data_IF_189208888985
#
_entry.id   IF_189208888985
#
_cell.length_a   1.000
_cell.length_b   1.000
_cell.length_c   1.000
_cell.angle_alpha   90.00
_cell.angle_beta   90.00
_cell.angle_gamma   90.00
#
_symmetry.space_group_name_H-M   'P 1'
#
loop_
_entity.id
_entity.type
_entity.pdbx_description
1 polymer ?
#
# COMPACT_ATOMS: atom_id res chain seq x y z
N UNK A 1 7.67 6.95 5.71
CA UNK A 1 7.61 5.44 6.37
C UNK A 1 9.55 4.69 6.32
N UNK A 2 9.52 4.10 5.24
CA UNK A 2 10.89 3.20 4.91
C UNK A 2 11.94 4.26 5.32
N UNK A 3 11.69 5.83 4.05
CA UNK A 3 13.15 6.66 3.63
C UNK A 3 12.92 7.20 4.76
N UNK A 4 12.05 7.92 5.64
CA UNK A 4 12.48 8.42 7.24
C UNK A 4 12.97 7.47 7.85
N UNK A 5 13.03 6.49 8.08
CA UNK A 5 14.00 5.69 8.89
C UNK A 5 15.53 5.18 8.46
N UNK A 6 15.45 5.31 7.19
CA UNK A 6 16.72 5.10 6.62
C UNK A 6 17.12 3.89 5.52
N UNK A 7 15.46 3.10 5.78
CA UNK A 7 15.26 1.40 5.26
C UNK A 7 15.43 1.63 4.04
N UNK A 8 16.15 0.57 3.48
CA UNK A 8 16.31 -0.35 2.02
C UNK A 8 14.51 -0.56 1.70
N UNK A 9 14.18 0.03 0.38
CA UNK A 9 13.36 -0.51 -0.06
C UNK A 9 13.04 -1.78 -0.05
N UNK A 10 12.18 -3.01 0.42
CA UNK A 10 12.36 -4.58 -0.02
C UNK A 10 11.43 -4.88 -0.32
N UNK A 11 9.95 -4.08 -0.77
CA UNK A 11 9.08 -4.04 -1.50
C UNK A 11 8.69 -2.83 -3.00
N UNK A 12 8.30 -3.56 -3.93
CA UNK A 12 8.29 -2.65 -4.69
C UNK A 12 7.20 -1.53 -5.21
N UNK A 13 6.30 -2.21 -4.14
CA UNK A 13 5.24 -0.87 -3.98
C UNK A 13 5.86 0.81 -3.38
N UNK A 14 6.75 1.53 -4.15
CA UNK A 14 7.50 2.58 -3.90
C UNK A 14 6.85 3.30 -5.00
N UNK A 15 6.17 4.63 -4.87
CA UNK A 15 6.41 5.91 -5.56
C UNK A 15 4.57 5.21 -7.18
N UNK A 16 4.01 4.22 -6.50
CA UNK A 16 2.92 4.01 -7.24
C UNK A 16 2.17 3.41 -6.10
N UNK A 17 0.31 2.90 -7.38
CA UNK A 17 -0.15 2.55 -5.93
C UNK A 17 -1.22 1.69 -7.19
N UNK A 18 -1.68 0.89 -6.54
CA UNK A 18 -2.96 -0.16 -7.16
C UNK A 18 -3.93 0.23 -6.55
N UNK A 19 -5.52 -0.02 -6.87
CA UNK A 19 -6.36 0.19 -5.97
C UNK A 19 -6.74 -0.96 -5.28
N UNK A 20 -7.39 -0.79 -4.10
CA UNK A 20 -7.57 -1.70 -2.78
C UNK A 20 -7.97 -3.20 -3.38
N UNK A 21 -9.00 -3.09 -3.99
CA UNK A 21 -9.32 -4.94 -4.95
C UNK A 21 -8.27 -4.99 -5.74
N UNK A 22 -7.52 -4.06 -6.39
CA UNK A 22 -6.42 -4.89 -7.07
C UNK A 22 -5.00 -5.21 -6.03
N UNK A 23 -4.45 -4.31 -5.06
CA UNK A 23 -4.22 -4.69 -3.94
C UNK A 23 -4.16 -5.55 -3.40
N UNK A 24 -5.66 -6.35 -2.60
CA UNK A 24 -5.97 -7.23 -2.04
C UNK A 24 -5.86 -8.60 -2.68
N UNK A 25 -5.66 -8.11 -4.15
CA UNK A 25 -5.84 -9.32 -5.04
C UNK A 25 -4.52 -10.08 -5.27
N UNK A 26 -3.40 -9.09 -5.11
CA UNK A 26 -2.19 -9.46 -5.19
C UNK A 26 -1.25 -9.72 -3.72
N UNK A 27 -2.32 -9.12 -2.93
CA UNK A 27 -1.03 -9.70 -1.09
C UNK A 27 -1.72 -11.36 -1.27
N UNK A 28 -3.20 -11.31 -1.57
CA UNK A 28 -4.25 -12.93 -1.83
C UNK A 28 -3.14 -13.72 -2.64
N UNK A 29 -2.34 -13.46 -3.13
CA UNK A 29 -1.76 -14.15 -4.20
C UNK A 29 -0.29 -13.81 -4.74
N UNK A 30 0.69 -13.55 -3.92
CA UNK A 30 2.05 -13.04 -4.09
C UNK A 30 2.59 -13.56 -4.99
N UNK A 31 2.99 -15.05 -4.66
CA UNK A 31 3.98 -15.33 -5.52
C UNK A 31 3.65 -15.94 -6.69
N UNK A 32 2.05 -15.87 -7.20
CA UNK A 32 1.75 -15.90 -8.86
C UNK A 32 2.20 -14.28 -9.44
N UNK A 33 1.46 -13.02 -8.69
CA UNK A 33 1.74 -11.96 -9.36
C UNK A 33 3.34 -11.84 -9.26
N UNK A 34 4.40 -12.18 -8.56
CA UNK A 34 5.77 -11.63 -8.63
C UNK A 34 6.49 -12.66 -10.04
N UNK A 35 5.85 -13.46 -10.29
CA UNK A 35 6.14 -14.31 -11.64
C UNK A 35 5.72 -13.80 -12.79
N UNK A 36 4.57 -12.72 -12.80
CA UNK A 36 3.83 -12.37 -13.87
C UNK A 36 4.79 -11.02 -15.11
N UNK A 37 4.35 -11.26 -15.70
CA UNK A 37 5.44 -9.65 -16.80
C UNK A 37 4.02 -8.56 -16.90
N UNK A 38 5.10 -7.23 -16.59
CA UNK A 38 4.24 -5.93 -16.60
C UNK A 38 4.10 -5.87 -17.85
N UNK A 39 3.19 -5.95 -18.55
CA UNK A 39 2.64 -5.02 -19.94
C UNK A 39 2.07 -3.92 -20.32
N UNK A 40 2.57 -2.78 -20.76
CA UNK A 40 1.70 -1.38 -20.63
C UNK A 40 0.88 -1.09 -22.03
N UNK A 41 -0.49 -1.59 -22.11
CA UNK A 41 -1.78 -1.31 -23.13
C UNK A 41 -2.11 0.25 -23.57
N UNK A 42 -1.77 0.65 -24.47
CA UNK A 42 -1.43 1.38 -25.27
C UNK A 42 -3.22 2.82 -25.00
N UNK A 43 -3.97 1.92 -25.02
CA UNK A 43 -5.40 2.42 -24.85
C UNK A 43 -5.50 3.15 -22.98
N UNK A 44 -4.39 2.70 -22.24
CA UNK A 44 -4.19 3.66 -21.17
C UNK A 44 -3.47 5.26 -20.90
N UNK A 45 -3.98 6.16 -21.72
CA UNK A 45 -3.34 7.24 -21.59
C UNK A 45 -3.56 8.08 -20.43
N UNK A 46 -2.00 7.90 -19.84
CA UNK A 46 -1.68 8.69 -18.09
C UNK A 46 -0.60 9.49 -18.55
N UNK A 47 -0.58 10.77 -18.11
CA UNK A 47 0.62 11.10 -17.51
C UNK A 47 1.86 10.49 -17.04
N UNK A 48 1.74 8.94 -16.71
CA UNK A 48 2.62 8.69 -16.03
C UNK A 48 2.74 6.96 -16.52
N UNK A 49 3.78 6.03 -16.34
CA UNK A 49 2.70 4.48 -17.16
C UNK A 49 1.68 3.80 -16.16
N UNK A 50 1.08 2.92 -16.95
CA UNK A 50 0.37 2.14 -15.89
C UNK A 50 0.74 0.70 -16.49
N UNK A 51 1.17 -0.36 -15.76
CA UNK A 51 1.15 -1.26 -15.71
C UNK A 51 0.18 -2.16 -15.24
N UNK A 52 0.15 -3.41 -16.70
CA UNK A 52 -0.62 -4.49 -16.07
C UNK A 52 0.14 -5.75 -15.88
N UNK A 53 -0.40 -6.26 -14.29
CA UNK A 53 0.60 -7.27 -14.00
C UNK A 53 -0.54 -8.81 -14.00
N UNK A 54 -0.38 -9.70 -14.85
CA UNK A 54 -1.78 -10.70 -15.00
C UNK A 54 -2.98 -9.96 -15.32
N UNK A 55 -3.60 -9.82 -13.90
CA UNK A 55 -5.12 -8.81 -14.14
C UNK A 55 -5.22 -7.79 -13.53
N UNK A 56 -3.91 -7.36 -12.59
CA UNK A 56 -4.28 -6.32 -11.96
C UNK A 56 -3.60 -4.97 -12.36
N UNK A 57 -4.01 -3.60 -12.41
CA UNK A 57 -3.47 -2.52 -12.38
C UNK A 57 -2.17 -2.10 -11.73
N UNK A 58 -1.43 -1.32 -11.98
CA UNK A 58 -0.33 -0.59 -11.08
C UNK A 58 0.00 0.63 -12.01
N UNK A 59 -0.28 1.74 -11.11
CA UNK A 59 0.13 3.17 -11.90
C UNK A 59 1.26 3.62 -11.06
N UNK A 60 2.19 3.71 -11.92
CA UNK A 60 3.34 4.23 -11.50
C UNK A 60 3.54 5.62 -11.58
N UNK A 61 3.19 6.15 -10.55
CA UNK A 61 2.86 7.82 -10.27
C UNK A 61 4.28 8.96 -10.61
N UNK A 62 5.64 8.52 -9.89
CA UNK A 62 6.95 9.14 -10.07
C UNK A 62 7.95 8.31 -11.19
N UNK A 63 7.55 8.11 -12.10
CA UNK A 63 8.43 6.71 -12.73
C UNK A 63 7.98 7.53 -14.16
N UNK A 64 9.07 8.16 -14.96
CA UNK A 64 9.57 8.75 -16.16
C UNK A 64 9.50 7.84 -17.38
N UNK A 65 9.71 6.24 -17.29
CA UNK A 65 9.28 5.86 -18.42
C UNK A 65 8.45 4.35 -17.73
N UNK A 66 8.05 3.47 -19.00
CA UNK A 66 7.70 1.89 -18.73
C UNK A 66 8.79 1.13 -18.46
N UNK A 67 10.06 1.53 -18.87
CA UNK A 67 11.28 0.95 -18.65
C UNK A 67 11.66 0.75 -17.30
N UNK A 68 11.93 2.32 -16.50
CA UNK A 68 12.28 2.52 -15.64
C UNK A 68 10.87 1.75 -14.59
N UNK A 69 9.91 2.10 -14.27
CA UNK A 69 8.87 1.12 -13.98
C UNK A 69 8.95 -0.17 -13.85
N UNK A 70 8.97 -1.17 -14.98
CA UNK A 70 9.73 -2.47 -15.10
C UNK A 70 10.74 -2.93 -14.17
N UNK A 71 11.60 -2.46 -14.43
CA UNK A 71 13.48 -2.26 -14.02
C UNK A 71 13.27 -1.84 -12.44
N UNK A 72 12.45 -1.21 -12.10
CA UNK A 72 12.53 -0.86 -10.47
C UNK A 72 11.47 -1.97 -9.58
N UNK A 73 10.55 -2.28 -10.28
CA UNK A 73 9.61 -3.40 -9.84
C UNK A 73 10.06 -4.49 -9.73
N UNK A 74 10.80 -5.31 -10.63
CA UNK A 74 11.92 -6.36 -10.23
C UNK A 74 12.70 -6.56 -9.78
N UNK A 75 13.63 -5.49 -9.60
CA UNK A 75 14.50 -5.43 -8.55
C UNK A 75 14.51 -5.51 -7.12
N UNK A 76 13.05 -4.83 -7.01
CA UNK A 76 12.53 -4.57 -5.08
C UNK A 76 11.56 -5.46 -5.21
N UNK A 77 11.12 -6.17 -6.20
CA UNK A 77 10.37 -7.51 -5.73
C UNK A 77 11.03 -8.68 -5.51
N UNK A 78 12.68 -8.65 -6.10
CA UNK A 78 12.93 -9.97 -5.68
C UNK A 78 13.92 -9.62 -4.36
N UNK A 79 13.70 -8.54 -3.65
CA UNK A 79 14.05 -8.41 -2.15
C UNK A 79 13.08 -8.42 -1.17
N UNK A 80 11.74 -8.81 -1.36
CA UNK A 80 10.76 -9.25 -0.51
C UNK A 80 11.04 -10.33 0.27
N UNK A 81 10.69 -10.37 1.56
CA UNK A 81 10.94 -11.07 2.45
C UNK A 81 9.15 -11.68 3.09
N UNK A 82 9.06 -12.67 2.17
CA UNK A 82 7.60 -13.14 2.60
C UNK A 82 7.15 -13.82 3.89
N UNK A 83 8.63 -14.40 4.96
CA UNK A 83 8.39 -14.02 6.08
C UNK A 83 7.76 -13.43 6.93
N UNK A 84 8.34 -12.22 6.85
CA UNK A 84 8.14 -10.81 7.79
C UNK A 84 7.37 -9.51 6.87
N UNK A 85 6.38 -10.04 6.05
CA UNK A 85 5.62 -9.04 5.65
C UNK A 85 4.75 -8.31 6.79
N UNK A 86 4.85 -7.19 6.13
CA UNK A 86 3.99 -5.57 7.14
C UNK A 86 3.04 -5.00 5.88
N UNK A 87 1.60 -5.48 5.70
CA UNK A 87 0.82 -5.37 5.10
C UNK A 87 -0.31 -3.96 5.35
N UNK A 88 -0.13 -2.74 4.63
CA UNK A 88 -0.86 -1.62 4.66
C UNK A 88 -1.59 -1.51 3.54
N UNK A 89 -2.90 -0.71 3.66
CA UNK A 89 -3.70 -0.61 2.85
C UNK A 89 -4.51 1.00 3.52
N UNK A 90 -5.06 1.76 2.86
CA UNK A 90 -6.03 2.67 3.33
C UNK A 90 -6.94 3.06 2.45
N UNK A 91 -8.09 3.25 3.32
CA UNK A 91 -9.55 3.24 2.67
C UNK A 91 -9.03 4.57 1.71
N UNK A 92 -9.16 4.73 0.29
CA UNK A 92 -8.99 5.64 -0.23
C UNK A 92 -9.35 5.28 -2.40
N UNK A 93 -9.02 5.95 -3.03
CA UNK A 93 -9.13 5.65 -4.07
C UNK A 93 -10.06 4.60 -5.00
N UNK A 94 -11.21 4.64 -4.98
CA UNK A 94 -12.14 3.02 -4.83
C UNK A 94 -12.27 2.28 -3.91
N UNK A 95 -11.88 2.46 -2.63
CA UNK A 95 -12.29 1.15 -1.35
C UNK A 95 -13.68 1.46 -1.46
N UNK A 96 -14.08 -0.37 -1.01
CA UNK A 96 -15.36 -0.61 -1.07
C UNK A 96 -15.44 -1.66 0.51
N UNK A 97 -16.95 -1.31 1.03
CA UNK A 97 -16.75 -1.57 2.40
C UNK A 97 -16.55 -3.35 2.14
N UNK A 98 -16.69 -3.85 1.00
CA UNK A 98 -16.21 -5.49 0.88
C UNK A 98 -14.64 -5.30 0.51
N UNK A 99 -13.93 -4.39 0.14
CA UNK A 99 -12.46 -4.60 0.22
C UNK A 99 -11.89 -4.51 1.67
N UNK A 100 -12.73 -3.54 2.09
CA UNK A 100 -12.02 -3.72 3.74
C UNK A 100 -12.75 -5.28 4.83
N UNK A 101 -13.63 -5.66 3.86
CA UNK A 101 -13.74 -7.26 4.68
C UNK A 101 -13.17 -8.49 4.35
N UNK A 102 -12.30 -8.42 3.09
CA UNK A 102 -11.59 -9.24 2.67
C UNK A 102 -10.30 -8.71 2.91
N UNK A 103 -10.11 -7.59 3.27
CA UNK A 103 -8.66 -7.30 4.35
C UNK A 103 -8.49 -8.17 5.23
N UNK A 104 -9.97 -7.61 6.10
CA UNK A 104 -9.97 -8.45 7.54
C UNK A 104 -9.56 -9.86 7.42
N UNK A 105 -9.81 -10.34 6.49
CA UNK A 105 -9.83 -11.91 6.17
C UNK A 105 -8.58 -12.49 6.08
N UNK A 106 -7.77 -11.53 5.25
CA UNK A 106 -6.27 -11.75 4.71
C UNK A 106 -5.25 -12.21 5.84
N UNK A 107 -4.36 -13.62 5.72
CA UNK A 107 -4.18 -14.51 7.13
C UNK A 107 -2.83 -13.69 6.82
N UNK A 108 -2.52 -12.50 7.12
CA UNK A 108 -1.76 -11.96 7.71
C UNK A 108 -1.40 -11.31 9.15
N UNK A 109 -0.58 -11.50 9.95
CA UNK A 109 -1.09 -11.14 11.62
C UNK A 109 -0.08 -9.64 11.28
N UNK A 110 0.60 -9.35 10.47
CA UNK A 110 0.95 -7.83 10.90
C UNK A 110 -0.04 -7.35 9.28
N UNK A 111 -1.11 -6.92 9.58
CA UNK A 111 -1.67 -6.01 8.14
C UNK A 111 -2.62 -5.33 8.98
N UNK A 112 -2.82 -3.82 8.33
CA UNK A 112 -3.57 -2.69 8.98
C UNK A 112 -4.24 -1.93 8.05
N UNK A 113 -5.32 -1.54 8.15
CA UNK A 113 -5.91 -0.76 7.15
C UNK A 113 -6.55 0.75 7.80
N UNK A 114 -5.66 2.02 7.25
CA UNK A 114 -5.80 3.40 7.57
C UNK A 114 -7.32 3.56 7.16
N UNK A 115 -8.43 4.25 8.03
CA UNK A 115 -9.52 4.46 7.49
C UNK A 115 -10.29 5.80 8.04
N UNK A 116 -10.97 6.42 7.35
CA UNK A 116 -11.74 8.18 7.77
C UNK A 116 -12.44 8.17 8.91
N UNK A 117 -13.08 6.93 9.23
CA UNK A 117 -14.12 6.89 10.28
C UNK A 117 -13.71 5.35 10.78
N UNK A 118 -13.98 5.23 12.62
CA UNK A 118 -13.72 3.69 13.14
C UNK A 118 -14.73 2.92 13.04
N UNK A 119 -14.32 1.78 12.85
CA UNK A 119 -14.55 0.85 12.15
C UNK A 119 -14.28 -0.60 13.29
N UNK A 120 -15.61 -0.86 14.81
CA UNK A 120 -15.05 -0.87 15.58
C UNK A 120 -15.18 -3.12 15.27
N UNK A 121 -15.45 -3.08 14.68
CA UNK A 121 -15.62 -4.63 13.85
C UNK A 121 -14.26 -5.16 13.17
N UNK A 122 -13.62 -4.07 12.71
CA UNK A 122 -12.33 -4.80 11.95
C UNK A 122 -11.09 -4.44 12.97
N UNK A 123 -10.48 -5.49 13.25
CA UNK A 123 -9.40 -5.34 14.17
C UNK A 123 -8.07 -5.07 13.43
N UNK A 124 -7.72 -4.93 12.42
CA UNK A 124 -7.26 -4.25 11.17
C UNK A 124 -7.33 -2.68 10.69
N UNK A 125 -8.41 -2.03 11.43
CA UNK A 125 -8.52 -0.87 11.64
C UNK A 125 -7.81 0.24 12.10
N UNK A 126 -7.52 1.29 11.49
CA UNK A 126 -6.55 2.12 12.18
C UNK A 126 -7.51 3.20 11.99
N UNK A 127 -7.99 3.91 12.61
CA UNK A 127 -8.76 5.12 12.44
C UNK A 127 -7.86 6.47 12.56
N UNK A 128 -7.63 7.17 11.45
CA UNK A 128 -6.74 8.40 10.77
C UNK A 128 -8.02 9.76 11.18
N UNK A 129 -7.56 10.35 12.34
CA UNK A 129 -8.52 11.33 12.28
C UNK A 129 -7.44 12.68 11.69
N UNK A 130 -8.86 13.32 11.12
CA UNK A 130 -8.35 15.05 10.32
C UNK A 130 -9.46 14.30 9.14
N UNK A 131 -10.30 13.39 8.48
CA UNK A 131 -10.80 13.15 7.63
C UNK A 131 -12.38 12.88 8.07
N UNK A 132 -12.80 13.50 9.04
CA UNK A 132 -14.46 13.00 9.62
C UNK A 132 -15.36 13.57 8.84
N UNK A 133 -15.08 14.63 8.27
CA UNK A 133 -15.94 15.35 7.11
C UNK A 133 -15.73 14.77 5.56
N UNK A 134 -14.59 14.10 5.28
CA UNK A 134 -14.18 13.13 4.09
C UNK A 134 -14.96 12.45 3.86
N UNK A 135 -14.72 11.63 2.77
CA UNK A 135 -15.62 9.79 2.51
C UNK A 135 -14.65 9.07 1.90
N UNK A 136 -13.15 9.57 2.68
CA UNK A 136 -12.05 8.46 2.12
C UNK A 136 -10.74 9.21 3.25
N UNK A 137 -9.54 8.91 3.00
CA UNK A 137 -8.80 8.83 3.78
C UNK A 137 -7.64 9.92 2.75
N UNK A 138 -7.49 11.22 2.74
CA UNK A 138 -6.94 11.93 2.22
C UNK A 138 -5.20 11.60 2.04
N UNK A 139 -4.61 12.67 1.87
CA UNK A 139 -2.61 12.09 1.43
C UNK A 139 -2.14 12.00 3.04
N UNK A 140 -2.05 10.93 3.34
CA UNK A 140 -1.19 10.50 4.58
C UNK A 140 0.00 11.26 4.85
N UNK A 141 0.58 11.57 3.97
CA UNK A 141 2.23 12.24 3.66
C UNK A 141 1.89 13.96 4.43
N UNK A 142 0.93 14.11 4.24
CA UNK A 142 0.55 16.05 4.83
C UNK A 142 0.57 15.92 5.86
N UNK A 143 1.13 17.18 6.64
CA UNK A 143 1.38 17.65 7.77
C UNK A 143 -0.14 17.91 8.62
N UNK A 144 -0.54 17.18 9.51
CA UNK A 144 -1.59 17.76 10.67
C UNK A 144 -1.42 18.94 11.10
N UNK A 145 -2.13 19.75 11.06
CA UNK A 145 -2.23 20.82 11.66
C UNK A 145 -0.38 21.97 12.15
N UNK A 146 -0.35 22.13 13.52
CA UNK A 146 0.81 23.05 13.34
C UNK A 146 1.86 22.34 13.71
N UNK A 147 1.71 20.75 14.09
CA UNK A 147 2.85 20.14 15.05
C UNK A 147 3.62 19.18 14.44
N UNK A 148 4.02 19.82 13.14
CA UNK A 148 4.98 19.09 12.01
C UNK A 148 4.84 17.62 12.06
N UNK A 149 3.88 16.91 12.40
CA UNK A 149 3.37 15.77 12.41
C UNK A 149 2.14 15.35 10.92
N UNK A 150 3.05 14.02 10.32
CA UNK A 150 1.94 13.73 9.02
C UNK A 150 1.15 12.70 9.66
N UNK A 151 0.03 12.95 8.86
CA UNK A 151 -1.48 12.09 9.72
C UNK A 151 -0.96 10.26 9.99
N UNK A 152 -0.13 10.31 9.13
CA UNK A 152 0.62 8.60 9.44
C UNK A 152 1.06 8.41 10.76
N UNK A 153 1.71 9.43 11.36
CA UNK A 153 2.21 9.54 12.60
C UNK A 153 1.00 9.54 13.53
N UNK A 154 0.33 9.48 13.68
CA UNK A 154 -0.86 8.76 14.60
C UNK A 154 -1.11 7.36 14.15
N UNK A 155 -0.25 6.70 13.66
CA UNK A 155 -0.35 5.04 13.64
C UNK A 155 1.44 4.91 14.42
N UNK A 156 1.81 4.21 15.17
CA UNK A 156 3.38 3.62 15.78
C UNK A 156 3.39 2.66 15.19
N UNK A 157 3.64 2.62 14.08
CA UNK A 157 4.58 2.12 13.06
C UNK A 157 5.93 1.52 13.10
N UNK A 158 6.37 2.13 14.32
CA UNK A 158 7.98 2.14 14.58
C UNK A 158 7.71 0.97 15.41
N UNK A 159 6.98 1.61 16.27
CA UNK A 159 6.54 0.45 17.69
C UNK A 159 6.22 -0.89 17.03
N UNK A 160 5.27 -0.78 15.82
CA UNK A 160 4.55 -1.96 14.83
C UNK A 160 5.61 -2.78 14.49
N UNK A 161 6.48 -2.43 13.20
CA UNK A 161 7.96 -2.88 13.01
C UNK A 161 8.48 -3.77 13.81
N UNK A 162 8.64 -3.51 14.92
CA UNK A 162 9.57 -4.27 16.59
C UNK A 162 9.11 -5.15 17.05
N UNK A 163 7.36 -5.45 16.98
CA UNK A 163 6.96 -6.72 17.52
C UNK A 163 7.59 -7.81 17.28
N UNK A 164 8.20 -7.93 15.86
CA UNK A 164 8.69 -9.38 16.26
C UNK A 164 10.38 -9.43 16.63
N UNK A 165 10.75 -8.28 17.24
CA UNK A 165 12.41 -8.61 17.67
C UNK A 165 12.66 -9.41 19.38
N UNK A 166 11.47 -9.63 19.57
CA UNK A 166 11.60 -9.85 21.42
C UNK A 166 11.18 -11.65 21.34
N UNK A 167 11.19 -12.53 20.34
CA UNK A 167 10.87 -13.50 20.13
C UNK A 167 12.23 -14.25 19.36
#
# INVERSE_FOLDING_TARGET
>A
MLHDLGLRFNSPFVNLFLTPTDFIKYVKNIAHYQTQEITFPKEIQRKYPVGLLGDIHIYFMHYHSEQEAVKKWQERTARMDLNHLFIMMAERDGCRDEDLLEFEQLPFKNKVVFTHKPYPELTSAVYIQGFEQQQKIGDLFEYCGLNRKRFYDQFDYVGWFNQHKQN
#
